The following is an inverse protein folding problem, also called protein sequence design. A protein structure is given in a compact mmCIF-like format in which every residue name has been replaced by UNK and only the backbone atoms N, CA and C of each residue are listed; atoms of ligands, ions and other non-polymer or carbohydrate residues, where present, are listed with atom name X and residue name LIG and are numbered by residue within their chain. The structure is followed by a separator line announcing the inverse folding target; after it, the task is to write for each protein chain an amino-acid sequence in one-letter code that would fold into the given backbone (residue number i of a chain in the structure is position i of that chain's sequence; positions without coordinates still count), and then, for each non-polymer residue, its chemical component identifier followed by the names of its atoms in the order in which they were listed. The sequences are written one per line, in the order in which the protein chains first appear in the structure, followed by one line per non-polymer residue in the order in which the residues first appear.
data_IF_215231660448
#
_entry.id   IF_215231660448
#
_cell.length_a   1.000
_cell.length_b   1.000
_cell.length_c   1.000
_cell.angle_alpha   90.00
_cell.angle_beta   90.00
_cell.angle_gamma   90.00
#
_symmetry.space_group_name_H-M   'P 1'
#
loop_
_entity.id
_entity.type
_entity.pdbx_description
1 polymer ?
#
# COMPACT_ATOMS: atom_id res chain seq x y z
N UNK A 1 -4.97 -7.66 12.50
CA UNK A 1 -3.73 -8.21 12.02
C UNK A 1 -2.76 -7.84 10.56
N UNK A 2 -2.76 -6.56 10.79
CA UNK A 2 -1.87 -5.55 9.34
C UNK A 2 -0.55 -6.01 9.39
N UNK A 3 -0.27 -7.27 8.00
CA UNK A 3 0.73 -7.79 7.56
C UNK A 3 1.72 -6.51 6.92
N UNK A 4 2.00 -5.93 8.05
CA UNK A 4 3.06 -4.97 6.91
C UNK A 4 4.36 -5.64 6.89
N UNK A 5 4.68 -6.13 5.83
CA UNK A 5 5.66 -6.91 5.10
C UNK A 5 6.48 -6.14 4.47
N UNK A 6 7.29 -5.01 5.36
CA UNK A 6 8.28 -4.53 4.20
C UNK A 6 9.83 -5.35 4.09
N UNK A 7 9.91 -6.34 3.12
CA UNK A 7 11.06 -6.81 2.72
C UNK A 7 11.97 -5.92 2.35
N UNK A 8 12.96 -5.83 3.46
CA UNK A 8 14.45 -5.35 3.36
C UNK A 8 15.56 -6.04 2.42
N UNK A 9 15.06 -6.19 0.93
CA UNK A 9 16.21 -6.93 -0.09
C UNK A 9 17.52 -6.96 0.62
N UNK A 10 18.33 -5.52 0.64
CA UNK A 10 19.90 -5.26 0.68
C UNK A 10 19.54 -4.09 1.68
N UNK A 11 20.57 -3.45 2.45
CA UNK A 11 20.50 -2.18 2.92
C UNK A 11 20.81 -0.79 2.22
N UNK A 12 20.33 -1.53 0.97
CA UNK A 12 20.80 -0.37 -0.25
C UNK A 12 19.03 -0.07 -0.72
N UNK A 13 17.89 -1.35 -0.83
CA UNK A 13 16.94 -1.62 -1.54
C UNK A 13 15.92 -2.28 -0.44
N UNK A 14 14.96 -1.16 -0.08
CA UNK A 14 13.86 -1.83 0.56
C UNK A 14 12.29 -1.60 -0.16
N UNK A 15 11.63 -2.91 0.09
CA UNK A 15 10.31 -3.07 -0.94
C UNK A 15 9.24 -2.77 0.19
N UNK A 16 8.14 -2.18 -0.16
CA UNK A 16 6.79 -2.40 0.81
C UNK A 16 5.78 -2.16 0.53
N UNK A 17 4.84 -3.86 -0.30
CA UNK A 17 3.42 -3.74 -0.76
C UNK A 17 3.09 -2.39 -0.07
N UNK A 18 1.65 -2.23 -0.53
CA UNK A 18 0.15 -0.83 0.49
C UNK A 18 -0.60 -2.06 -0.46
N UNK A 19 -1.85 -2.11 0.55
CA UNK A 19 -3.15 -2.40 0.29
C UNK A 19 -4.13 -1.48 0.99
N UNK A 20 -4.59 -0.89 0.14
CA UNK A 20 -5.72 0.11 0.62
C UNK A 20 -7.16 -0.20 0.16
N UNK A 21 -8.21 -0.50 1.32
CA UNK A 21 -9.14 -0.69 1.10
C UNK A 21 -10.20 0.26 1.35
N UNK A 22 -10.73 0.99 0.62
CA UNK A 22 -11.39 2.36 1.15
C UNK A 22 -12.91 2.33 0.74
N UNK A 23 -13.59 1.68 1.75
CA UNK A 23 -15.04 1.13 1.54
C UNK A 23 -15.71 2.57 1.80
N UNK A 24 -15.66 3.94 1.67
CA UNK A 24 -16.56 4.75 1.37
C UNK A 24 -15.37 5.78 1.01
N UNK A 25 -14.98 6.10 -0.29
CA UNK A 25 -13.80 7.40 -0.74
C UNK A 25 -15.13 8.64 -0.94
N UNK A 26 -14.81 9.28 -0.44
CA UNK A 26 -15.55 10.71 -0.57
C UNK A 26 -16.74 10.88 -0.30
N UNK A 27 -17.52 10.56 0.44
CA UNK A 27 -19.11 11.21 0.59
C UNK A 27 -20.12 10.74 -0.48
N UNK A 28 -19.98 9.93 -1.06
CA UNK A 28 -20.99 9.58 -2.39
C UNK A 28 -21.04 8.30 -2.89
N UNK A 29 -22.42 8.17 -2.06
CA UNK A 29 -23.28 6.84 -1.50
C UNK A 29 -23.03 5.54 -2.94
N UNK A 30 -22.81 6.56 -4.05
CA UNK A 30 -22.92 5.26 -5.40
C UNK A 30 -21.17 4.89 -5.61
N UNK A 31 -20.33 5.72 -5.08
CA UNK A 31 -19.20 4.86 -5.22
C UNK A 31 -18.76 3.56 -4.48
N UNK A 32 -19.34 2.39 -4.93
CA UNK A 32 -18.57 1.07 -4.03
C UNK A 32 -17.29 1.32 -3.76
N UNK A 33 -17.03 -0.28 -3.32
CA UNK A 33 -15.46 -0.26 -2.26
C UNK A 33 -14.43 -0.10 -2.99
N UNK A 34 -13.68 0.92 -3.27
CA UNK A 34 -12.35 0.88 -4.00
C UNK A 34 -11.38 -0.18 -3.15
N UNK A 35 -10.61 -0.72 -3.59
CA UNK A 35 -9.53 -1.37 -3.69
C UNK A 35 -8.06 -0.71 -3.98
N UNK A 36 -7.10 -0.10 -3.14
CA UNK A 36 -6.07 0.36 -3.96
C UNK A 36 -4.62 -0.19 -3.60
N UNK A 37 -4.11 -0.59 -4.87
CA UNK A 37 -2.93 -1.20 -4.51
C UNK A 37 -1.49 -0.39 -4.65
N UNK A 38 -0.83 -0.35 -3.93
CA UNK A 38 0.53 0.51 -4.40
C UNK A 38 1.67 -0.55 -3.93
N UNK A 39 2.87 -0.22 -4.49
CA UNK A 39 4.07 -0.93 -4.34
C UNK A 39 5.21 0.20 -4.01
N UNK A 40 5.79 0.62 -2.78
CA UNK A 40 6.92 1.20 -2.79
C UNK A 40 8.36 0.44 -3.11
N UNK A 41 8.93 1.19 -3.31
CA UNK A 41 10.58 1.14 -3.44
C UNK A 41 11.61 2.41 -3.26
N UNK A 42 12.27 1.93 -1.97
CA UNK A 42 13.21 2.80 -2.04
C UNK A 42 14.64 2.07 -1.82
N UNK A 43 15.23 2.62 -2.81
CA UNK A 43 16.80 2.17 -3.27
C UNK A 43 17.88 3.83 -2.72
N UNK A 44 18.48 3.54 -1.58
CA UNK A 44 19.58 4.41 -1.11
C UNK A 44 20.62 3.88 -2.13
N UNK A 45 21.38 5.18 -2.59
CA UNK A 45 22.52 5.01 -2.93
C UNK A 45 23.87 5.70 -1.95
#
# INVERSE_FOLDING_TARGET
MEAYYKYQLNNYISISPDAQYIRHPGYDKNRGPLWVYGLRVNAEF
#
